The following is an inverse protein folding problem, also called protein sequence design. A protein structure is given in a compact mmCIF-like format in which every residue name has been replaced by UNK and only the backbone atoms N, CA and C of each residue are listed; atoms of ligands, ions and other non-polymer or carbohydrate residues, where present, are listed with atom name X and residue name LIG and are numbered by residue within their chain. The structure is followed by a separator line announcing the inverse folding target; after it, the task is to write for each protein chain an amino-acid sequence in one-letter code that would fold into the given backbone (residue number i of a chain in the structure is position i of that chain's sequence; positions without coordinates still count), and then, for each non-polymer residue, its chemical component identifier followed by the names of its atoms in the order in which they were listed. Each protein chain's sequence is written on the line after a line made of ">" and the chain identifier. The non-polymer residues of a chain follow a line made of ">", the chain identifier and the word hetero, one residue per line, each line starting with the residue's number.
data_IF_811904303093
#
_entry.id   IF_811904303093
#
_cell.length_a   1.000
_cell.length_b   1.000
_cell.length_c   1.000
_cell.angle_alpha   90.00
_cell.angle_beta   90.00
_cell.angle_gamma   90.00
#
_symmetry.space_group_name_H-M   'P 1'
#
loop_
_entity.id
_entity.type
_entity.pdbx_description
1 polymer ?
#
# COMPACT_ATOMS: atom_id res chain seq x y z
N UNK A 1 11.88 17.81 -14.80
CA UNK A 1 11.59 15.61 -14.32
C UNK A 1 11.87 16.22 -12.79
N UNK A 2 10.50 15.15 -12.27
CA UNK A 2 10.39 15.10 -10.74
C UNK A 2 11.22 14.22 -10.58
N UNK A 3 11.74 14.55 -8.35
CA UNK A 3 12.71 13.28 -8.47
C UNK A 3 12.20 12.96 -7.22
N UNK A 4 12.98 12.25 -6.24
CA UNK A 4 12.43 12.07 -4.85
C UNK A 4 12.69 12.70 -3.95
N UNK A 5 14.20 13.63 -4.71
CA UNK A 5 14.32 14.85 -3.35
C UNK A 5 13.48 15.67 -3.55
N UNK A 6 12.70 16.13 -4.43
CA UNK A 6 11.74 17.25 -4.98
C UNK A 6 10.90 16.82 -3.94
N UNK A 7 10.30 15.35 -3.95
CA UNK A 7 8.86 14.79 -2.98
C UNK A 7 9.05 15.07 -1.81
N UNK A 8 10.49 14.25 -1.52
CA UNK A 8 10.69 14.36 -0.08
C UNK A 8 10.62 15.85 0.38
N UNK A 9 10.90 17.17 -0.11
CA UNK A 9 10.81 18.81 0.41
C UNK A 9 8.96 18.72 -0.11
N UNK A 10 8.55 18.28 -0.86
CA UNK A 10 7.03 18.97 -0.84
C UNK A 10 6.13 18.21 0.07
N UNK A 11 6.66 16.53 0.28
CA UNK A 11 5.89 15.82 1.33
C UNK A 11 6.29 16.50 2.73
N UNK A 12 7.45 16.78 2.85
CA UNK A 12 8.15 16.66 4.59
C UNK A 12 8.48 15.73 5.18
N UNK A 13 8.72 14.72 4.34
CA UNK A 13 8.82 13.39 4.66
C UNK A 13 10.47 13.17 4.09
N UNK A 14 11.47 12.93 4.88
CA UNK A 14 12.89 12.97 4.82
C UNK A 14 13.33 11.48 4.24
N UNK A 15 14.02 11.56 3.28
CA UNK A 15 14.48 10.09 2.54
C UNK A 15 14.98 9.40 3.16
N UNK A 16 15.05 8.05 4.36
CA UNK A 16 15.87 7.01 4.93
C UNK A 16 17.07 6.93 3.87
N UNK A 17 18.24 6.83 4.09
CA UNK A 17 19.84 6.97 3.74
C UNK A 17 19.60 6.21 2.76
N UNK A 18 19.38 4.63 3.24
CA UNK A 18 19.27 3.00 2.70
C UNK A 18 18.77 3.74 1.08
N UNK A 19 17.04 4.10 1.34
CA UNK A 19 16.42 4.29 0.24
C UNK A 19 16.75 5.61 -1.10
N UNK A 20 17.62 6.05 -0.18
CA UNK A 20 18.23 7.49 -1.19
C UNK A 20 19.56 6.72 -2.02
N UNK A 21 20.36 5.80 -1.10
CA UNK A 21 21.66 5.40 -1.77
C UNK A 21 21.37 4.24 -3.09
N UNK A 22 20.02 3.38 -2.88
CA UNK A 22 19.36 2.55 -3.33
C UNK A 22 18.54 3.38 -4.72
N UNK A 23 17.97 4.78 -4.77
CA UNK A 23 17.74 5.19 -5.67
C UNK A 23 18.19 5.87 -6.52
N UNK A 24 19.40 6.40 -5.99
CA UNK A 24 20.53 6.64 -6.39
C UNK A 24 21.09 6.10 -7.30
N UNK A 25 21.40 4.68 -6.71
CA UNK A 25 22.18 3.38 -7.73
C UNK A 25 21.41 3.11 -9.37
N UNK A 26 20.41 3.68 -9.59
CA UNK A 26 19.69 3.43 -10.66
C UNK A 26 19.09 2.09 -10.80
N UNK A 27 19.30 1.03 -9.82
CA UNK A 27 18.52 -0.38 -9.94
C UNK A 27 16.86 -0.41 -9.70
N UNK A 28 16.38 0.52 -8.88
CA UNK A 28 15.17 0.92 -8.86
C UNK A 28 14.43 0.97 -10.39
N UNK A 29 15.10 0.91 -11.26
CA UNK A 29 14.58 1.37 -12.51
C UNK A 29 14.08 0.21 -13.55
N UNK A 30 13.04 0.19 -13.79
CA UNK A 30 12.87 -0.69 -14.86
C UNK A 30 13.23 -0.59 -16.46
N UNK A 31 12.85 0.46 -16.85
CA UNK A 31 13.35 0.96 -18.38
C UNK A 31 12.69 0.44 -19.50
N UNK A 32 11.91 0.92 -20.71
CA UNK A 32 11.50 0.78 -21.41
C UNK A 32 12.11 -0.37 -22.06
N UNK A 33 12.67 -1.32 -22.22
CA UNK A 33 12.74 -2.33 -22.73
C UNK A 33 12.63 -4.01 -21.69
N UNK A 34 12.17 -3.46 -20.65
CA UNK A 34 11.75 -4.71 -19.45
C UNK A 34 11.17 -5.65 -20.11
N UNK A 35 9.92 -5.53 -20.71
CA UNK A 35 8.82 -6.61 -21.45
C UNK A 35 9.65 -7.62 -21.94
N UNK A 36 10.92 -7.10 -22.85
CA UNK A 36 11.43 -7.86 -23.70
C UNK A 36 12.47 -8.51 -23.26
N UNK A 37 13.38 -7.96 -22.05
CA UNK A 37 14.71 -8.12 -21.18
C UNK A 37 14.45 -8.54 -20.11
N UNK A 38 13.42 -8.67 -19.23
CA UNK A 38 13.31 -9.10 -17.63
C UNK A 38 14.04 -10.34 -17.58
N UNK A 39 13.49 -11.50 -17.86
CA UNK A 39 14.19 -13.12 -17.59
C UNK A 39 15.60 -12.45 -17.75
N UNK A 40 15.98 -12.39 -18.72
CA UNK A 40 17.84 -11.99 -18.71
C UNK A 40 18.26 -11.17 -17.70
N UNK A 41 17.63 -10.17 -17.29
CA UNK A 41 18.41 -8.92 -16.24
C UNK A 41 18.20 -9.52 -15.21
N UNK A 42 16.97 -10.34 -14.55
CA UNK A 42 16.68 -11.04 -13.46
C UNK A 42 18.10 -11.91 -13.27
N UNK A 43 18.59 -13.02 -14.25
CA UNK A 43 19.57 -14.10 -13.57
C UNK A 43 21.03 -12.82 -14.27
N UNK A 44 21.44 -11.95 -14.29
CA UNK A 44 22.26 -11.19 -14.70
C UNK A 44 22.96 -9.83 -13.72
N UNK A 45 22.04 -9.26 -13.68
CA UNK A 45 21.91 -7.78 -13.20
C UNK A 45 20.40 -7.69 -12.62
N UNK A 46 19.97 -8.26 -11.78
CA UNK A 46 19.00 -8.08 -11.54
C UNK A 46 18.36 -6.58 -10.93
N UNK A 47 17.25 -5.64 -11.45
CA UNK A 47 16.75 -4.32 -10.37
C UNK A 47 16.22 -4.65 -8.63
N UNK A 48 16.85 -4.07 -7.83
CA UNK A 48 16.41 -4.40 -6.24
C UNK A 48 15.10 -4.68 -6.18
N UNK A 49 15.34 -5.97 -4.85
CA UNK A 49 14.15 -6.70 -5.25
C UNK A 49 12.95 -7.09 -5.48
N UNK A 50 13.58 -7.70 -7.04
CA UNK A 50 13.23 -8.74 -7.65
C UNK A 50 12.72 -10.14 -7.59
N UNK A 51 13.55 -10.33 -5.83
CA UNK A 51 13.31 -11.60 -5.20
C UNK A 51 12.02 -11.11 -4.62
N UNK A 52 11.33 -10.53 -4.25
CA UNK A 52 10.17 -10.20 -3.01
C UNK A 52 9.13 -10.70 -3.48
N UNK A 53 8.41 -11.17 -3.12
CA UNK A 53 6.73 -11.04 -3.60
C UNK A 53 5.79 -9.99 -4.00
N UNK A 54 5.30 -9.07 -4.98
CA UNK A 54 4.12 -8.45 -4.79
C UNK A 54 4.86 -7.09 -4.38
N UNK A 55 6.04 -6.93 -5.36
CA UNK A 55 6.96 -5.42 -5.22
C UNK A 55 7.15 -4.85 -6.26
N UNK A 56 6.59 -3.63 -6.70
CA UNK A 56 7.05 -2.87 -7.93
C UNK A 56 7.49 -1.72 -7.34
N UNK A 57 8.70 -1.31 -8.07
CA UNK A 57 9.45 -0.09 -7.70
C UNK A 57 8.66 1.00 -8.55
N UNK A 58 8.28 2.17 -8.51
CA UNK A 58 7.53 3.26 -8.87
C UNK A 58 8.96 4.48 -9.27
N UNK A 59 8.66 5.06 -10.38
CA UNK A 59 9.36 6.25 -10.11
C UNK A 59 8.96 7.89 -9.93
N UNK A 60 9.52 8.38 -9.78
CA UNK A 60 9.61 9.91 -9.22
C UNK A 60 7.85 10.33 -9.37
N UNK A 61 7.76 10.11 -11.13
CA UNK A 61 6.77 10.60 -11.96
C UNK A 61 5.16 9.63 -11.44
N UNK A 62 5.47 8.48 -11.27
CA UNK A 62 4.56 7.48 -10.77
C UNK A 62 4.31 7.86 -9.22
N UNK A 63 4.78 8.10 -8.27
CA UNK A 63 4.92 8.41 -6.91
C UNK A 63 4.17 9.91 -7.02
N UNK A 64 4.62 10.86 -7.71
CA UNK A 64 4.04 11.96 -7.79
C UNK A 64 2.52 12.18 -7.77
N UNK A 65 1.98 10.98 -8.90
CA UNK A 65 0.75 10.63 -9.54
C UNK A 65 0.04 10.15 -8.47
N UNK A 66 0.23 8.99 -7.83
CA UNK A 66 -0.38 8.64 -6.50
C UNK A 66 -0.65 9.45 -5.65
N UNK A 67 0.53 10.68 -5.22
CA UNK A 67 0.57 11.52 -4.11
C UNK A 67 -0.98 12.79 -4.82
N UNK A 68 -0.92 13.43 -5.50
CA UNK A 68 -1.90 14.20 -6.70
C UNK A 68 -3.12 13.60 -6.58
N UNK A 69 -3.28 12.34 -7.16
CA UNK A 69 -4.86 11.08 -7.23
C UNK A 69 -4.88 11.09 -6.05
N UNK A 70 -4.65 10.15 -4.87
CA UNK A 70 -5.83 10.34 -4.24
C UNK A 70 -4.78 10.10 -2.88
N UNK A 71 -3.19 10.17 -2.33
CA UNK A 71 -2.43 10.08 -0.83
C UNK A 71 -2.01 11.81 -0.60
N UNK A 72 -2.62 12.63 -1.10
CA UNK A 72 -2.27 14.26 -0.99
C UNK A 72 -3.19 14.13 0.24
N UNK A 73 -2.13 15.13 1.32
CA UNK A 73 -2.92 15.04 3.37
C UNK A 73 -4.43 15.37 2.82
N UNK A 74 -4.65 16.49 2.06
CA UNK A 74 -6.17 16.85 2.06
C UNK A 74 -7.31 15.98 1.89
N UNK A 75 -7.07 14.91 1.11
CA UNK A 75 -7.41 13.64 0.98
C UNK A 75 -7.55 12.48 2.36
N UNK A 76 -6.56 12.45 2.54
CA UNK A 76 -6.08 11.56 3.68
C UNK A 76 -5.90 11.83 5.49
N UNK A 77 -7.14 13.10 5.54
CA UNK A 77 -7.26 13.57 6.94
C UNK A 77 -5.71 13.94 7.81
N UNK A 78 -5.29 14.72 6.80
CA UNK A 78 -3.94 15.69 7.29
C UNK A 78 -2.37 14.57 7.19
N UNK A 79 -2.66 13.31 6.79
CA UNK A 79 -1.63 12.52 6.82
C UNK A 79 -0.67 12.24 5.20
N UNK A 80 0.35 12.49 5.80
CA UNK A 80 1.49 12.69 4.21
C UNK A 80 2.15 11.22 4.04
N UNK A 81 2.01 10.89 3.01
CA UNK A 81 2.46 9.40 2.30
C UNK A 81 3.45 10.22 1.48
N UNK A 82 4.83 9.56 1.29
CA UNK A 82 5.47 9.45 -0.04
C UNK A 82 6.02 7.97 -0.83
N UNK A 83 5.13 7.55 -1.55
CA UNK A 83 4.96 6.22 -2.32
C UNK A 83 6.45 5.96 -2.69
N UNK A 84 7.26 4.94 -3.00
CA UNK A 84 8.29 4.54 -3.09
C UNK A 84 8.05 3.32 -4.26
N UNK A 85 7.02 2.28 -4.16
CA UNK A 85 6.81 1.02 -4.74
C UNK A 85 5.56 0.41 -4.83
N UNK A 86 4.91 -0.17 -5.19
CA UNK A 86 3.49 -0.26 -5.34
C UNK A 86 3.29 -2.45 -5.13
N UNK A 87 2.22 -2.68 -4.89
CA UNK A 87 1.55 -3.82 -4.89
C UNK A 87 1.33 -4.32 -6.43
N UNK A 88 1.46 -5.41 -7.07
CA UNK A 88 0.45 -5.95 -7.93
C UNK A 88 -1.00 -5.83 -7.84
N UNK A 89 -1.44 -5.25 -6.96
CA UNK A 89 -2.84 -5.41 -6.90
C UNK A 89 -3.16 -3.71 -6.91
N UNK A 90 -1.94 -2.88 -6.93
CA UNK A 90 -2.26 -1.42 -6.55
C UNK A 90 -2.15 -0.54 -5.92
N UNK A 91 -1.82 -1.27 -4.70
CA UNK A 91 -1.43 -0.77 -2.80
C UNK A 91 -0.22 -0.09 -3.31
N UNK A 92 0.13 1.01 -2.17
CA UNK A 92 1.04 2.00 -2.23
C UNK A 92 1.76 1.58 -1.64
N UNK A 93 3.10 1.55 -1.67
CA UNK A 93 4.12 1.56 -0.04
C UNK A 93 5.08 2.11 -0.21
N UNK A 94 4.32 3.22 1.10
CA UNK A 94 4.61 4.56 1.52
C UNK A 94 5.87 4.42 2.41
N UNK A 95 6.54 5.57 2.63
CA UNK A 95 7.27 6.37 3.61
C UNK A 95 6.19 7.43 4.43
N UNK A 96 6.13 7.34 5.36
CA UNK A 96 4.99 8.17 6.20
C UNK A 96 5.96 8.80 7.73
N UNK A 97 5.46 9.60 8.04
CA UNK A 97 5.82 10.29 9.32
C UNK A 97 5.23 9.32 10.72
N UNK A 98 6.05 9.08 11.65
CA UNK A 98 6.15 8.47 12.88
C UNK A 98 5.68 9.54 13.77
N UNK A 99 4.79 9.53 14.55
CA UNK A 99 4.13 10.45 15.92
C UNK A 99 5.71 10.79 17.01
N UNK A 100 6.60 9.65 16.81
CA UNK A 100 8.05 9.90 17.64
C UNK A 100 9.64 10.55 16.94
N UNK A 101 8.68 11.20 15.94
CA UNK A 101 10.25 11.43 14.98
C UNK A 101 10.88 10.94 14.15
N UNK A 102 10.25 10.14 13.68
CA UNK A 102 11.02 9.27 12.22
C UNK A 102 10.11 8.91 11.03
N UNK A 103 10.86 8.08 10.45
CA UNK A 103 10.29 7.73 9.35
C UNK A 103 9.67 6.08 8.91
N UNK A 104 8.25 5.53 9.23
CA UNK A 104 7.92 4.53 8.85
C UNK A 104 7.51 4.37 7.59
N UNK A 105 7.66 2.71 7.37
CA UNK A 105 7.08 2.04 5.95
C UNK A 105 5.80 1.62 6.19
N UNK A 106 4.80 1.88 5.60
CA UNK A 106 3.22 1.79 5.32
C UNK A 106 2.96 1.26 4.13
N UNK A 107 2.32 -0.23 4.13
CA UNK A 107 1.47 -0.22 2.97
C UNK A 107 0.22 0.13 2.96
N UNK A 108 0.03 1.11 1.71
CA UNK A 108 -1.41 2.01 1.53
C UNK A 108 -2.41 0.97 0.88
N UNK A 109 -3.47 0.40 1.56
CA UNK A 109 -4.11 -0.05 0.80
C UNK A 109 -4.80 0.65 -0.12
N UNK A 110 -5.49 0.41 -1.09
CA UNK A 110 -5.92 1.13 -1.88
C UNK A 110 -7.51 1.34 -2.20
N UNK A 111 -7.55 0.14 -1.56
CA UNK A 111 -9.08 -0.29 -1.41
C UNK A 111 -9.65 -0.58 0.13
N UNK A 112 -9.15 -0.39 1.43
CA UNK A 112 -9.32 -0.38 2.68
C UNK A 112 -9.57 0.50 3.17
N UNK A 113 -10.59 1.18 4.03
CA UNK A 113 -10.88 1.78 4.93
C UNK A 113 -9.77 1.93 5.98
N UNK A 114 -8.75 1.51 6.18
CA UNK A 114 -7.60 1.31 6.97
C UNK A 114 -6.44 0.58 6.63
N UNK A 115 -5.39 1.62 7.02
CA UNK A 115 -3.82 0.50 6.84
C UNK A 115 -3.13 0.69 7.93
N UNK A 116 -2.04 0.35 7.74
CA UNK A 116 -0.81 0.37 9.30
C UNK A 116 0.33 0.66 8.48
N UNK A 117 1.59 1.44 9.59
CA UNK A 117 2.81 0.85 8.97
C UNK A 117 2.88 -0.26 9.46
N UNK A 118 4.12 -0.78 8.58
CA UNK A 118 4.87 -2.32 8.47
C UNK A 118 5.56 -2.19 9.54
N UNK A 119 6.43 -1.38 9.44
CA UNK A 119 8.05 -0.88 10.16
C UNK A 119 7.93 0.16 10.32
N UNK A 120 9.07 0.36 11.28
CA UNK A 120 9.64 1.60 12.08
C UNK A 120 10.35 2.18 11.03
N UNK A 121 11.58 1.84 10.22
CA UNK A 121 12.18 2.43 9.29
C UNK A 121 12.49 1.09 8.20
N UNK A 122 13.30 2.04 7.53
CA UNK A 122 13.31 1.45 6.40
C UNK A 122 13.95 0.47 6.09
N UNK A 123 14.92 0.10 6.70
CA UNK A 123 16.11 -1.05 6.90
C UNK A 123 15.49 -1.90 7.61
N UNK A 124 14.68 -2.08 8.48
CA UNK A 124 13.90 -3.19 9.04
C UNK A 124 12.97 -3.41 7.80
N UNK A 125 12.64 -2.54 7.15
CA UNK A 125 11.55 -3.35 5.95
C UNK A 125 12.09 -3.72 5.13
N UNK A 126 13.34 -3.43 4.19
CA UNK A 126 14.16 -4.14 3.94
C UNK A 126 15.14 -5.75 4.37
N UNK A 127 15.18 -5.76 5.72
CA UNK A 127 15.75 -7.07 6.39
C UNK A 127 14.34 -7.63 6.50
N UNK A 128 13.24 -7.05 6.38
CA UNK A 128 11.57 -8.11 6.70
C UNK A 128 11.27 -8.93 5.14
N UNK A 129 11.35 -8.31 4.57
CA UNK A 129 11.79 -8.37 2.98
C UNK A 129 12.11 -9.50 2.55
N UNK A 130 13.57 -9.56 3.00
CA UNK A 130 14.28 -10.58 2.51
C UNK A 130 14.25 -11.54 3.45
N UNK A 131 14.08 -11.96 4.82
CA UNK A 131 13.45 -12.58 5.22
C UNK A 131 12.45 -13.83 5.02
N UNK A 132 11.47 -12.81 4.49
CA UNK A 132 10.46 -13.62 3.75
C UNK A 132 10.76 -14.25 2.48
N UNK A 133 11.64 -13.79 1.31
CA UNK A 133 11.82 -14.23 0.31
C UNK A 133 12.60 -15.22 0.62
N UNK A 134 13.64 -15.81 1.85
CA UNK A 134 14.60 -16.58 2.67
C UNK A 134 13.41 -17.48 2.55
N UNK A 135 11.95 -17.47 3.24
CA UNK A 135 11.06 -18.68 3.92
C UNK A 135 10.21 -19.24 2.54
N UNK A 136 9.96 -18.51 1.62
CA UNK A 136 9.35 -18.93 0.55
C UNK A 136 9.68 -18.58 -0.84
N UNK A 137 10.56 -19.28 -1.71
CA UNK A 137 10.33 -18.90 -3.49
C UNK A 137 9.60 -19.13 -4.43
N UNK A 138 8.33 -19.78 -3.91
CA UNK A 138 7.07 -19.75 -4.47
C UNK A 138 6.64 -18.84 -5.68
N UNK A 139 6.62 -17.72 -5.87
CA UNK A 139 6.39 -17.29 -6.85
C UNK A 139 7.32 -17.31 -7.84
N UNK A 140 8.67 -17.19 -7.36
CA UNK A 140 9.95 -17.15 -8.32
C UNK A 140 10.09 -18.83 -9.04
N UNK A 141 9.56 -19.78 -8.48
CA UNK A 141 9.17 -21.36 -9.00
C UNK A 141 8.35 -20.72 -10.17
N UNK A 142 7.11 -20.06 -10.39
CA UNK A 142 6.48 -19.95 -11.79
C UNK A 142 7.05 -19.97 -12.75
N UNK A 143 7.92 -19.16 -12.54
CA UNK A 143 9.05 -18.56 -13.98
C UNK A 143 10.28 -19.17 -13.97
N UNK A 144 10.98 -19.53 -12.85
CA UNK A 144 12.58 -19.90 -12.98
C UNK A 144 12.82 -21.40 -12.38
N UNK A 145 13.88 -22.16 -12.70
CA UNK A 145 14.02 -23.18 -11.92
C UNK A 145 14.52 -23.15 -10.53
N UNK A 146 14.39 -23.75 -9.87
CA UNK A 146 15.04 -23.79 -8.38
C UNK A 146 16.68 -23.31 -8.38
N UNK A 147 17.40 -23.26 -9.16
CA UNK A 147 18.72 -23.21 -9.48
C UNK A 147 18.83 -21.51 -9.52
N UNK A 148 17.90 -20.72 -10.62
CA UNK A 148 18.02 -19.80 -10.76
C UNK A 148 16.86 -18.62 -9.97
N UNK A 149 15.89 -19.28 -9.31
CA UNK A 149 15.36 -18.33 -8.43
C UNK A 149 16.78 -18.29 -7.08
N UNK A 150 17.16 -19.51 -6.50
CA UNK A 150 18.54 -18.77 -5.72
C UNK A 150 19.64 -18.19 -6.16
N UNK A 151 19.73 -18.06 -7.24
CA UNK A 151 20.75 -17.02 -8.20
C UNK A 151 19.86 -15.73 -8.18
N UNK A 152 18.93 -16.07 -8.77
CA UNK A 152 18.11 -14.27 -8.42
C UNK A 152 18.50 -13.80 -7.03
N UNK A 153 18.03 -14.46 -6.17
CA UNK A 153 17.75 -13.94 -4.43
C UNK A 153 19.25 -13.52 -4.09
N UNK A 154 20.45 -14.65 -4.34
CA UNK A 154 21.66 -13.98 -3.64
C UNK A 154 22.19 -13.38 -4.56
N UNK A 155 21.94 -12.82 -5.74
CA UNK A 155 22.28 -11.61 -6.61
C UNK A 155 21.81 -10.52 -6.09
N UNK A 156 20.33 -10.47 -5.60
CA UNK A 156 19.34 -9.70 -4.78
C UNK A 156 20.39 -8.82 -3.75
N UNK A 157 20.22 -9.99 -2.28
CA UNK A 157 20.72 -9.68 -1.36
C UNK A 157 22.31 -9.17 -1.99
N UNK A 158 23.37 -9.42 -2.37
CA UNK A 158 24.55 -8.87 -2.64
C UNK A 158 24.42 -7.35 -3.07
N UNK A 159 23.08 -7.36 -3.86
CA UNK A 159 23.19 -5.99 -4.70
C UNK A 159 23.13 -5.08 -3.34
N UNK A 160 21.46 -5.19 -2.78
CA UNK A 160 21.28 -4.45 -1.52
C UNK A 160 22.12 -3.89 -0.73
N UNK A 161 23.31 -5.12 0.13
CA UNK A 161 24.13 -5.35 1.35
C UNK A 161 24.95 -4.35 0.80
N UNK A 162 24.98 -4.20 -0.38
CA UNK A 162 26.55 -2.96 -0.66
C UNK A 162 25.97 -1.51 -0.02
N UNK A 163 25.04 -1.21 0.13
CA UNK A 163 24.62 0.03 0.33
C UNK A 163 23.85 -0.16 2.20
N UNK A 164 23.73 -1.51 2.55
CA UNK A 164 23.39 -1.13 4.33
C UNK A 164 24.60 -1.01 5.22
N UNK A 165 24.59 -0.87 5.99
CA UNK A 165 25.43 -0.88 7.61
C UNK A 165 26.03 -2.66 7.11
N UNK A 166 26.98 -2.84 7.47
CA UNK A 166 27.88 -3.91 7.62
C UNK A 166 27.31 -4.56 8.50
N UNK A 167 27.22 -4.33 9.59
CA UNK A 167 26.31 -5.68 10.44
C UNK A 167 24.94 -6.32 9.73
N UNK A 168 24.32 -5.29 9.51
CA UNK A 168 22.82 -5.96 8.87
C UNK A 168 23.21 -6.59 7.03
N UNK A 169 24.48 -5.76 6.59
CA UNK A 169 24.41 -6.88 5.59
C UNK A 169 25.69 -8.12 5.24
N UNK A 170 25.99 -8.57 6.66
CA UNK A 170 26.37 -9.72 6.70
C UNK A 170 25.57 -10.35 7.57
N UNK A 171 24.18 -9.79 7.94
CA UNK A 171 23.81 -10.82 8.63
C UNK A 171 22.80 -11.58 7.49
N UNK A 172 22.00 -11.05 6.80
CA UNK A 172 21.46 -11.06 5.59
C UNK A 172 22.16 -11.86 4.48
N UNK A 173 23.07 -11.68 4.59
CA UNK A 173 24.34 -12.77 3.39
C UNK A 173 24.63 -13.83 4.19
N UNK A 174 24.41 -14.05 5.25
CA UNK A 174 24.97 -15.55 6.21
C UNK A 174 23.44 -16.39 5.87
N UNK A 175 22.43 -16.02 5.60
CA UNK A 175 21.23 -16.86 5.31
C UNK A 175 21.18 -17.45 3.43
N UNK A 176 21.83 -16.46 2.85
CA UNK A 176 21.93 -16.52 1.34
C UNK A 176 23.26 -17.99 1.65
N UNK A 177 24.09 -17.78 2.46
CA UNK A 177 24.82 -19.13 2.84
C UNK A 177 24.40 -20.74 2.56
N UNK A 178 23.14 -20.58 3.37
CA UNK A 178 22.59 -21.79 3.77
C UNK A 178 21.87 -22.48 2.37
N UNK A 179 21.72 -24.03 2.29
CA UNK A 179 21.30 -24.72 1.82
C UNK A 179 19.31 -24.72 1.30
N UNK A 180 19.05 -24.29 -0.02
CA UNK A 180 17.89 -24.60 -0.61
C UNK A 180 17.36 -26.20 0.23
N UNK A 181 16.47 -25.82 0.81
CA UNK A 181 15.63 -27.29 0.97
C UNK A 181 14.20 -27.25 1.04
N UNK A 182 13.22 -27.89 0.66
CA UNK A 182 11.93 -28.23 0.36
C UNK A 182 11.53 -28.30 2.01
N UNK A 183 10.22 -27.37 2.15
CA UNK A 183 9.90 -27.09 4.28
C UNK A 183 8.32 -26.98 4.07
N UNK A 184 7.63 -27.40 5.03
CA UNK A 184 6.31 -27.19 5.15
C UNK A 184 6.40 -25.89 5.15
N UNK A 185 5.19 -25.41 4.52
CA UNK A 185 4.67 -24.06 4.99
C UNK A 185 2.97 -24.05 5.22
N UNK A 186 2.48 -22.86 5.63
CA UNK A 186 1.18 -23.49 6.28
C UNK A 186 0.68 -21.56 5.89
N UNK A 187 -0.10 -21.40 5.06
CA UNK A 187 -0.17 -19.42 4.84
C UNK A 187 -1.48 -19.37 5.52
N UNK A 188 -1.89 -19.96 6.86
CA UNK A 188 -2.54 -19.39 7.73
C UNK A 188 -3.40 -20.81 8.25
N UNK A 189 -4.15 -20.23 10.30
CA UNK A 189 -3.90 -21.28 10.87
C UNK A 189 -5.21 -22.22 9.84
N UNK A 190 -5.93 -22.10 9.23
CA UNK A 190 -6.60 -23.70 8.55
C UNK A 190 -6.58 -23.93 6.85
N UNK A 191 -5.28 -23.12 6.55
CA UNK A 191 -4.90 -23.61 5.46
C UNK A 191 -4.11 -24.78 5.55
N UNK A 192 -4.51 -25.51 3.95
CA UNK A 192 -3.46 -26.86 3.87
C UNK A 192 -1.82 -26.74 3.95
N UNK A 193 -0.89 -27.35 4.60
CA UNK A 193 0.15 -27.32 4.45
C UNK A 193 0.54 -27.72 3.07
N UNK A 194 1.49 -27.06 2.66
CA UNK A 194 2.25 -26.87 1.07
C UNK A 194 3.88 -27.85 1.16
N UNK A 195 4.11 -27.58 0.39
CA UNK A 195 5.78 -27.81 0.22
C UNK A 195 6.33 -26.48 -0.54
N UNK A 196 7.22 -25.89 -0.01
CA UNK A 196 8.62 -24.35 -0.49
C UNK A 196 9.68 -24.92 -0.72
N UNK A 197 10.56 -24.25 -1.69
CA UNK A 197 11.55 -24.32 -1.16
C UNK A 197 12.21 -22.66 -0.76
N UNK A 198 13.40 -23.03 0.32
CA UNK A 198 13.47 -21.92 1.45
C UNK A 198 14.89 -22.02 1.52
N UNK A 199 15.24 -21.11 2.09
CA UNK A 199 16.72 -21.41 2.92
C UNK A 199 16.56 -21.55 4.81
N UNK A 200 15.21 -20.80 5.08
CA UNK A 200 14.79 -20.88 6.25
C UNK A 200 13.88 -21.67 6.22
N UNK A 201 13.24 -21.60 7.93
CA UNK A 201 11.48 -22.21 8.01
C UNK A 201 10.67 -21.21 8.50
N UNK A 202 9.43 -21.85 8.02
CA UNK A 202 8.87 -20.38 8.85
C UNK A 202 8.52 -20.44 9.93
N UNK A 203 9.09 -21.08 10.82
CA UNK A 203 9.29 -21.18 12.05
C UNK A 203 10.71 -20.14 12.76
N UNK A 204 11.38 -20.51 12.01
CA UNK A 204 12.56 -19.26 11.97
C UNK A 204 12.48 -17.79 11.37
N UNK A 205 11.83 -17.87 10.17
CA UNK A 205 10.75 -16.05 9.80
C UNK A 205 10.08 -15.52 11.08
N UNK A 206 9.38 -16.32 11.50
CA UNK A 206 8.62 -15.86 12.79
C UNK A 206 9.76 -15.50 13.83
N UNK A 207 10.13 -16.20 14.20
CA UNK A 207 11.19 -15.87 15.45
C UNK A 207 12.05 -14.58 14.74
N UNK A 208 12.65 -14.55 13.57
CA UNK A 208 13.29 -13.51 13.33
C UNK A 208 12.54 -12.01 12.87
N UNK A 209 11.38 -11.97 12.46
CA UNK A 209 10.65 -10.91 12.59
C UNK A 209 10.17 -10.19 13.87
N UNK A 210 10.39 -11.28 14.90
CA UNK A 210 9.77 -10.84 15.69
C UNK A 210 10.64 -10.26 16.87
N UNK A 211 12.07 -10.22 16.11
CA UNK A 211 13.17 -9.47 16.84
C UNK A 211 13.01 -7.89 16.00
N UNK A 212 12.55 -7.63 14.87
CA UNK A 212 12.34 -6.90 14.37
C UNK A 212 11.60 -5.45 15.41
N UNK A 213 11.45 -4.40 15.69
CA UNK A 213 10.57 -3.25 16.32
C UNK A 213 9.22 -3.57 16.04
N UNK A 214 8.15 -3.87 16.48
CA UNK A 214 6.93 -3.79 16.51
C UNK A 214 6.48 -2.14 16.07
N UNK A 215 5.85 -2.35 15.33
CA UNK A 215 5.04 -0.92 14.95
C UNK A 215 3.28 -1.39 15.18
N UNK A 216 2.75 -0.93 15.79
CA UNK A 216 0.98 -0.91 16.51
C UNK A 216 0.64 0.66 15.83
N UNK A 217 0.80 0.73 14.88
CA UNK A 217 -0.13 1.75 14.52
C UNK A 217 -1.04 1.59 12.89
N UNK A 218 -2.29 1.85 13.46
CA UNK A 218 -3.09 1.63 12.07
C UNK A 218 -3.45 2.70 11.99
N UNK A 219 -3.87 3.42 11.14
CA UNK A 219 -4.45 4.91 10.84
C UNK A 219 -6.05 4.92 9.28
N UNK A 220 -7.12 5.66 9.64
CA UNK A 220 -7.73 5.64 8.29
C UNK A 220 -7.26 5.85 7.33
N UNK A 221 -7.57 5.23 5.84
CA UNK A 221 -7.33 5.84 4.27
C UNK A 221 -8.57 5.73 4.11
N UNK A 222 -8.67 7.27 3.04
CA UNK A 222 -9.95 7.62 2.15
C UNK A 222 -9.08 6.52 1.31
N UNK A 223 -9.94 5.47 0.69
CA UNK A 223 -10.09 5.13 -0.68
C UNK A 223 -9.80 5.72 -1.81
N UNK A 224 -9.13 5.37 -2.54
CA UNK A 224 -8.62 5.65 -4.35
C UNK A 224 -10.23 6.46 -4.82
N UNK A 225 -11.15 5.36 -4.77
CA UNK A 225 -12.38 6.00 -5.63
C UNK A 225 -13.15 6.84 -5.20
N UNK A 226 -12.50 7.22 -3.59
CA UNK A 226 -13.91 8.12 -2.48
C UNK A 226 -12.88 9.63 -3.05
N UNK A 227 -12.12 9.33 -2.92
CA UNK A 227 -11.31 10.75 -3.35
C UNK A 227 -11.47 11.58 -4.07
N UNK A 228 -12.26 12.47 -4.20
CA UNK A 228 -12.88 13.80 -5.62
C UNK A 228 -12.11 14.28 -6.29
N UNK A 229 -11.88 14.51 -7.46
CA UNK A 229 -10.94 14.99 -8.06
C UNK A 229 -10.52 16.49 -8.20
N UNK A 230 -9.81 17.32 -7.55
CA UNK A 230 -9.79 18.73 -7.31
C UNK A 230 -10.46 19.13 -8.29
N UNK A 231 -10.29 19.12 -9.54
CA UNK A 231 -11.20 19.43 -11.09
C UNK A 231 -12.46 20.08 -11.16
N UNK A 232 -13.36 19.18 -9.76
CA UNK A 232 -14.54 19.52 -9.99
C UNK A 232 -14.82 20.37 -8.80
N UNK A 233 -13.54 21.25 -7.90
CA UNK A 233 -13.92 22.40 -6.74
C UNK A 233 -13.67 23.95 -7.41
N UNK A 234 -13.14 23.95 -8.87
CA UNK A 234 -12.40 25.33 -9.36
C UNK A 234 -13.33 25.97 -10.43
N UNK A 235 -13.58 25.37 -11.29
CA UNK A 235 -14.70 25.98 -12.62
C UNK A 235 -15.94 26.49 -12.51
N UNK A 236 -16.20 27.11 -11.33
CA UNK A 236 -17.42 27.64 -10.82
C UNK A 236 -17.35 28.87 -9.61
N UNK A 237 -16.33 29.76 -10.23
CA UNK A 237 -16.58 30.98 -9.18
C UNK A 237 -17.53 32.08 -10.42
N UNK A 238 -18.91 31.76 -10.46
CA UNK A 238 -19.85 32.36 -11.51
C UNK A 238 -20.59 32.28 -10.00
N UNK A 239 -21.58 33.09 -9.57
CA UNK A 239 -22.64 33.57 -8.34
C UNK A 239 -23.70 32.70 -8.13
N UNK A 240 -23.38 31.84 -7.24
CA UNK A 240 -23.66 30.38 -6.78
C UNK A 240 -25.22 30.59 -7.28
N UNK A 241 -25.54 29.19 -8.37
CA UNK A 241 -26.81 28.80 -8.14
C UNK A 241 -27.44 27.91 -6.67
N UNK A 242 -28.35 28.94 -6.13
CA UNK A 242 -28.95 27.96 -5.49
C UNK A 242 -29.16 26.99 -5.18
N UNK A 243 -28.20 25.84 -4.07
CA UNK A 243 -28.46 24.52 -3.92
C UNK A 243 -29.58 23.64 -4.36
N UNK A 244 -30.23 23.31 -5.18
CA UNK A 244 -31.62 22.74 -5.33
C UNK A 244 -31.32 21.39 -4.42
N UNK A 245 -32.53 22.11 -3.21
CA UNK A 245 -32.86 21.44 -2.17
C UNK A 245 -33.66 19.87 -2.36
N UNK A 246 -32.91 18.51 -2.40
CA UNK A 246 -33.36 17.41 -2.75
C UNK A 246 -34.06 16.80 -1.67
N UNK A 247 -35.43 17.34 -2.16
CA UNK A 247 -37.19 17.01 -1.48
C UNK A 247 -36.65 15.58 -1.07
N UNK A 248 -36.47 15.10 0.27
CA UNK A 248 -36.71 13.62 0.47
C UNK A 248 -38.15 12.99 0.33
N UNK A 249 -39.07 13.74 0.43
CA UNK A 249 -40.29 13.02 -0.51
C UNK A 249 -40.06 12.27 -1.59
N UNK A 250 -39.64 12.96 -2.49
CA UNK A 250 -39.18 12.56 -3.96
C UNK A 250 -38.45 11.43 -3.89
N UNK A 251 -37.26 10.98 -2.79
CA UNK A 251 -36.36 9.94 -2.68
C UNK A 251 -37.14 8.88 -1.99
N UNK A 252 -38.05 9.09 -1.00
CA UNK A 252 -38.91 8.29 0.66
C UNK A 252 -39.81 7.64 -0.92
N UNK A 253 -40.10 7.81 -2.11
CA UNK A 253 -40.56 6.68 -3.09
C UNK A 253 -40.24 5.93 -4.13
N UNK A 254 -38.51 5.86 -3.59
CA UNK A 254 -38.20 4.43 -3.93
C UNK A 254 -37.82 4.13 -2.94
N UNK A 255 -37.96 2.64 -2.72
CA UNK A 255 -37.36 1.79 -1.66
C UNK A 255 -36.04 1.57 -1.30
N UNK A 256 -35.47 1.62 -2.85
CA UNK A 256 -34.32 1.47 -2.76
C UNK A 256 -33.33 2.71 -2.36
N UNK A 257 -33.48 3.80 -2.05
CA UNK A 257 -33.70 5.19 -1.68
C UNK A 257 -33.80 5.65 -0.19
N UNK A 258 -34.56 4.65 0.10
CA UNK A 258 -35.01 4.96 1.72
C UNK A 258 -33.97 5.24 3.01
N UNK A 259 -32.71 5.27 2.80
CA UNK A 259 -31.76 5.86 3.59
C UNK A 259 -31.65 6.90 3.30
N UNK A 260 -30.84 7.48 1.95
CA UNK A 260 -30.87 9.05 1.23
C UNK A 260 -32.57 9.95 1.88
N UNK A 261 -33.49 9.01 1.54
CA UNK A 261 -34.48 10.03 2.14
C UNK A 261 -34.41 10.39 3.46
N UNK A 262 -34.10 9.28 4.55
CA UNK A 262 -33.79 9.53 6.07
C UNK A 262 -32.81 10.74 6.56
N UNK A 263 -31.65 10.72 5.29
CA UNK A 263 -30.77 11.54 5.74
C UNK A 263 -31.10 12.59 5.29
N UNK A 264 -32.12 13.03 4.15
CA UNK A 264 -31.92 13.85 3.14
C UNK A 264 -33.48 15.00 4.53
N UNK A 265 -34.03 14.04 5.08
CA UNK A 265 -35.06 14.60 6.22
C UNK A 265 -34.68 14.82 7.71
N UNK A 266 -33.32 14.08 8.06
CA UNK A 266 -32.96 14.24 8.85
C UNK A 266 -31.95 16.09 8.89
N UNK A 267 -31.19 16.00 7.27
CA UNK A 267 -30.89 17.40 6.95
C UNK A 267 -31.59 18.46 7.11
N UNK A 268 -33.40 18.39 6.62
CA UNK A 268 -34.18 19.07 6.51
C UNK A 268 -34.80 19.50 7.95
N UNK A 269 -34.89 18.90 8.54
CA UNK A 269 -35.95 18.86 9.66
C UNK A 269 -34.85 18.86 11.33
N UNK A 270 -33.29 18.84 10.74
CA UNK A 270 -32.46 19.45 12.04
C UNK A 270 -32.59 18.09 13.30
N UNK A 271 -33.16 17.03 13.11
CA UNK A 271 -33.69 15.97 13.92
C UNK A 271 -32.62 15.35 14.35
N UNK A 272 -32.90 13.81 15.49
CA UNK A 272 -32.33 12.93 15.55
C UNK A 272 -32.47 12.03 14.23
N UNK A 273 -32.06 10.68 13.95
CA UNK A 273 -32.14 9.89 12.74
C UNK A 273 -32.77 9.08 12.97
N UNK A 274 -33.43 8.51 14.30
CA UNK A 274 -34.77 7.72 14.55
C UNK A 274 -36.19 8.86 14.54
N UNK A 275 -35.74 9.94 14.61
CA UNK A 275 -37.02 10.84 14.61
C UNK A 275 -37.04 10.55 12.80
N UNK A 276 -36.10 11.32 12.07
CA UNK A 276 -36.30 11.50 10.48
C UNK A 276 -36.53 10.04 10.45
N UNK A 277 -36.71 8.72 10.12
CA UNK A 277 -36.93 7.72 9.71
C UNK A 277 -38.44 7.22 10.18
N UNK A 278 -38.74 7.70 11.44
CA UNK A 278 -40.18 7.92 11.91
C UNK A 278 -41.09 8.69 11.21
N UNK A 279 -40.84 10.14 10.31
CA UNK A 279 -41.13 10.90 9.54
C UNK A 279 -41.33 10.18 8.18
N UNK A 280 -40.12 9.98 7.68
CA UNK A 280 -39.79 9.15 6.23
C UNK A 280 -40.91 7.77 6.22
N UNK A 281 -41.27 6.63 7.44
CA UNK A 281 -41.61 5.62 7.45
C UNK A 281 -43.36 6.19 7.32
N UNK A 282 -43.63 7.13 8.21
CA UNK A 282 -45.14 7.66 7.98
C UNK A 282 -45.75 8.23 7.00
N UNK A 283 -45.01 9.10 6.23
CA UNK A 283 -45.01 9.36 4.68
C UNK A 283 -45.04 8.24 3.46
N UNK A 284 -43.89 7.28 3.77
CA UNK A 284 -44.75 6.06 2.80
C UNK A 284 -45.96 5.38 2.90
N UNK A 285 -45.79 5.50 4.34
CA UNK A 285 -47.44 4.96 5.01
C UNK A 285 -48.82 5.67 4.38
N UNK A 286 -48.44 6.83 4.31
CA UNK A 286 -49.60 7.83 3.76
C UNK A 286 -50.14 7.84 2.32
N UNK A 287 -48.74 7.50 1.23
CA UNK A 287 -48.63 7.53 -0.07
C UNK A 287 -49.58 5.50 -0.39
N UNK A 288 -49.37 4.46 0.25
CA UNK A 288 -50.14 3.39 0.21
C UNK A 288 -51.29 3.30 0.39
N UNK A 289 -51.86 4.40 1.27
CA UNK A 289 -53.56 4.74 1.55
C UNK A 289 -54.02 5.32 0.88
N UNK A 290 -53.71 5.85 -0.34
CA UNK A 290 -54.18 7.08 -1.52
C UNK A 290 -53.69 6.45 -3.05
N UNK A 291 -52.82 5.04 -3.51
CA UNK A 291 -53.31 4.23 -4.35
C UNK A 291 -54.43 2.76 -4.16
#
# INVERSE_FOLDING_TARGET
>A
MTTYANLSIQTGIALPPLLSDLLASGKTVYGPDWAATWRQRCLQDPPLFMSWQDFEWIDAEASREIIEGWLHPGAQNGRSFLPFAQSGAGDAWCLTPLDMHGVGVALVLHDDEASSVSHACFDDFVCAGFLQAFADLSDQLDEFSQSEALQLLRADVAQTTRFMKQELGDYLQDFCRRPLEIRPWRDGPRARVRQVASLISQDELAAELGRLPAVDLSFPVVARWEVRSVEEGDARHGPAPESAKIDWRTLAADPLQKMAAIRACQSEHGCSLGQAKAMVDQYIGSLDRHA
#
